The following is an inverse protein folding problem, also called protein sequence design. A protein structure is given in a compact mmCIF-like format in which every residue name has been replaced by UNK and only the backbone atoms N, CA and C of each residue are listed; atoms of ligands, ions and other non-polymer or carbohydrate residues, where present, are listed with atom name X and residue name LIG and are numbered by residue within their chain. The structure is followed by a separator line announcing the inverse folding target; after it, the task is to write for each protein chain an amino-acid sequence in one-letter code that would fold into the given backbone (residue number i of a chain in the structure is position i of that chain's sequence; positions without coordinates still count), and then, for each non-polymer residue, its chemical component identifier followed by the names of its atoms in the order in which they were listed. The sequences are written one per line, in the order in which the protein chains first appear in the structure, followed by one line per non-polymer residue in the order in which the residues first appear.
data_IF_466193585703
#
_entry.id   IF_466193585703
#
_cell.length_a   1.000
_cell.length_b   1.000
_cell.length_c   1.000
_cell.angle_alpha   90.00
_cell.angle_beta   90.00
_cell.angle_gamma   90.00
#
_symmetry.space_group_name_H-M   'P 1'
#
loop_
_entity.id
_entity.type
_entity.pdbx_description
1 polymer ?
#
# COMPACT_ATOMS: atom_id res chain seq x y z
N UNK A 1 -21.79 -8.93 -13.65
CA UNK A 1 -21.63 -7.59 -12.21
C UNK A 1 -21.66 -7.43 -11.11
N UNK A 2 -20.64 -6.63 -11.04
CA UNK A 2 -19.70 -6.64 -10.07
C UNK A 2 -20.25 -6.58 -8.69
N UNK A 3 -20.24 -6.93 -7.92
CA UNK A 3 -20.63 -7.68 -5.98
C UNK A 3 -21.21 -6.20 -5.74
N UNK A 4 -22.17 -5.78 -4.72
CA UNK A 4 -22.32 -4.37 -4.61
C UNK A 4 -21.10 -3.97 -3.39
N UNK A 5 -20.54 -3.39 -3.28
CA UNK A 5 -19.85 -2.53 -1.79
C UNK A 5 -20.49 -2.78 -0.56
N UNK A 6 -20.24 -3.13 -0.09
CA UNK A 6 -20.68 -3.64 1.21
C UNK A 6 -19.71 -2.82 2.66
N UNK A 7 -19.96 -1.96 3.27
CA UNK A 7 -18.96 -1.67 4.15
C UNK A 7 -19.22 -2.86 5.77
N UNK A 8 -18.81 -3.42 6.14
CA UNK A 8 -19.27 -4.41 6.88
C UNK A 8 -17.69 -3.92 8.20
N UNK A 9 -17.78 -3.08 8.74
CA UNK A 9 -17.20 -2.68 10.14
C UNK A 9 -17.05 -3.63 10.87
N UNK A 10 -16.99 -5.38 11.19
CA UNK A 10 -17.31 -5.91 12.05
C UNK A 10 -16.38 -5.96 13.18
N UNK A 11 -15.40 -5.72 13.41
CA UNK A 11 -13.99 -6.03 13.68
C UNK A 11 -13.09 -4.89 14.82
N UNK A 12 -13.99 -3.31 14.40
CA UNK A 12 -13.21 -2.09 14.70
C UNK A 12 -13.96 -2.09 16.14
N UNK A 13 -14.06 -2.64 17.24
CA UNK A 13 -14.94 -2.19 18.15
C UNK A 13 -13.92 -0.88 19.20
N UNK A 14 -14.74 0.63 18.88
CA UNK A 14 -14.53 1.26 19.56
C UNK A 14 -13.66 2.82 19.00
N UNK A 15 -13.76 2.31 17.26
CA UNK A 15 -13.74 3.66 15.94
C UNK A 15 -15.45 4.07 16.39
N UNK A 16 -15.47 5.46 15.76
CA UNK A 16 -16.59 6.12 15.34
C UNK A 16 -17.55 5.20 14.50
N UNK A 17 -18.28 4.95 14.61
CA UNK A 17 -18.96 4.01 13.68
C UNK A 17 -19.56 5.08 12.35
N UNK A 18 -18.92 5.64 11.35
CA UNK A 18 -19.12 6.14 10.74
C UNK A 18 -20.48 6.17 9.83
N UNK A 19 -21.64 6.25 10.54
CA UNK A 19 -23.06 5.89 9.66
C UNK A 19 -23.45 7.26 9.39
N UNK A 20 -22.51 8.13 8.55
CA UNK A 20 -22.48 8.88 7.39
C UNK A 20 -22.99 8.37 6.44
N UNK A 21 -24.40 8.47 6.07
CA UNK A 21 -25.27 7.69 5.10
C UNK A 21 -24.75 8.39 3.85
N UNK A 22 -23.78 9.02 3.96
CA UNK A 22 -23.31 10.19 2.58
C UNK A 22 -22.03 9.77 2.48
N UNK A 23 -21.17 8.72 3.08
CA UNK A 23 -19.99 8.42 2.43
C UNK A 23 -20.02 7.65 1.45
N UNK A 24 -19.39 8.58 0.21
CA UNK A 24 -19.32 7.84 -1.72
C UNK A 24 -18.65 6.82 -1.60
N UNK A 25 -19.17 5.74 -1.23
CA UNK A 25 -19.01 4.24 -1.33
C UNK A 25 -18.17 3.97 -2.82
N UNK A 26 -18.35 4.53 -3.25
CA UNK A 26 -17.82 4.67 -4.87
C UNK A 26 -16.84 5.26 -5.07
N UNK A 27 -16.57 6.38 -4.36
CA UNK A 27 -15.10 6.83 -4.39
C UNK A 27 -14.17 6.35 -3.11
N UNK A 28 -14.29 5.84 -2.65
CA UNK A 28 -13.26 5.06 -1.60
C UNK A 28 -12.31 4.38 -2.00
N UNK A 29 -10.92 4.27 -1.86
CA UNK A 29 -10.07 3.37 -2.30
C UNK A 29 -9.80 2.43 -1.08
N UNK A 30 -9.08 1.07 -1.77
CA UNK A 30 -9.06 -0.02 -0.43
C UNK A 30 -7.31 -0.17 -0.56
N UNK A 31 -6.76 -0.18 0.07
CA UNK A 31 -5.34 -0.55 0.19
C UNK A 31 -4.99 -1.86 0.87
N UNK A 32 -4.27 -2.92 0.14
CA UNK A 32 -4.31 -3.75 1.17
C UNK A 32 -2.62 -3.68 1.38
N UNK A 33 -2.43 -3.49 2.50
CA UNK A 33 -0.32 -3.62 2.51
C UNK A 33 -0.04 -4.68 3.49
N UNK A 34 1.13 -5.53 2.72
CA UNK A 34 1.64 -6.52 3.17
C UNK A 34 3.25 -6.42 3.23
N UNK A 35 3.80 -6.96 3.89
CA UNK A 35 5.53 -7.68 3.43
C UNK A 35 5.40 -8.86 2.46
N UNK A 36 4.66 -9.77 2.79
CA UNK A 36 4.48 -11.02 2.01
C UNK A 36 3.99 -11.01 1.14
N UNK A 37 3.80 -10.15 0.27
CA UNK A 37 3.71 -10.14 -1.42
C UNK A 37 4.47 -11.61 -1.92
N UNK A 38 5.51 -11.79 -1.02
CA UNK A 38 6.37 -12.85 -1.37
C UNK A 38 6.57 -14.43 -1.08
N UNK A 39 5.18 -14.20 0.02
CA UNK A 39 5.08 -15.18 1.06
C UNK A 39 3.84 -15.93 1.47
N UNK A 40 2.99 -15.08 1.91
CA UNK A 40 1.62 -15.45 2.13
C UNK A 40 1.03 -15.69 0.45
N UNK A 41 1.20 -16.56 -0.50
CA UNK A 41 0.79 -16.65 -1.56
C UNK A 41 -0.79 -17.31 -1.76
N UNK A 42 -1.16 -18.03 -0.47
CA UNK A 42 -2.14 -18.47 -0.64
C UNK A 42 -3.51 -17.80 0.03
N UNK A 43 -3.51 -17.11 1.03
CA UNK A 43 -4.29 -16.29 1.56
C UNK A 43 -4.53 -14.98 0.61
N UNK A 44 -3.71 -14.35 0.82
CA UNK A 44 -3.85 -13.03 -0.17
C UNK A 44 -4.13 -12.93 -1.83
N UNK A 45 -3.67 -14.58 -2.66
CA UNK A 45 -4.03 -14.88 -3.38
C UNK A 45 -6.02 -15.14 -4.07
N UNK A 46 -6.54 -16.07 -2.97
CA UNK A 46 -7.30 -16.57 -2.45
C UNK A 46 -8.45 -15.49 -2.34
N UNK A 47 -7.77 -14.71 -1.32
CA UNK A 47 -9.22 -13.36 -1.92
C UNK A 47 -9.04 -12.30 -2.23
N UNK A 48 -7.45 -12.31 -3.28
CA UNK A 48 -7.49 -11.20 -4.37
C UNK A 48 -8.99 -11.13 -5.15
N UNK A 49 -9.18 -12.13 -6.13
CA UNK A 49 -10.80 -12.29 -7.13
C UNK A 49 -11.39 -11.38 -6.50
N UNK A 50 -11.80 -11.99 -5.27
CA UNK A 50 -13.51 -11.58 -5.03
C UNK A 50 -13.37 -10.46 -4.12
N UNK A 51 -12.34 -9.43 -3.75
CA UNK A 51 -11.90 -8.16 -3.56
C UNK A 51 -11.97 -7.51 -4.86
N UNK A 52 -11.06 -7.76 -5.87
CA UNK A 52 -11.32 -7.34 -7.00
C UNK A 52 -12.63 -7.49 -7.59
N UNK A 53 -13.09 -8.43 -7.63
CA UNK A 53 -14.98 -8.47 -8.12
C UNK A 53 -16.02 -7.39 -7.00
N UNK A 54 -15.32 -7.10 -5.87
CA UNK A 54 -16.26 -6.16 -5.09
C UNK A 54 -15.63 -4.83 -5.29
N UNK A 55 -14.15 -4.55 -5.89
CA UNK A 55 -14.01 -3.13 -5.46
C UNK A 55 -13.35 -2.28 -6.66
N UNK A 56 -13.34 -3.31 -7.29
CA UNK A 56 -12.67 -3.36 -8.78
C UNK A 56 -11.46 -2.46 -9.34
N UNK A 57 -11.34 -1.03 -9.82
CA UNK A 57 -10.23 -0.32 -9.98
C UNK A 57 -9.85 0.36 -8.81
N UNK A 58 -10.61 0.80 -8.22
CA UNK A 58 -10.44 0.83 -6.09
C UNK A 58 -9.67 0.16 -5.29
N UNK A 59 -9.19 -1.26 -5.72
CA UNK A 59 -8.75 -1.94 -5.23
C UNK A 59 -7.27 -1.92 -5.51
N UNK A 60 -6.17 -1.84 -4.24
CA UNK A 60 -4.71 -1.44 -4.55
C UNK A 60 -4.39 -1.89 -3.30
N UNK A 61 -2.73 -3.22 -4.20
CA UNK A 61 -1.78 -4.35 -2.89
C UNK A 61 -0.49 -3.34 -2.79
N UNK A 62 -0.33 -2.98 -1.42
CA UNK A 62 0.69 -1.86 -1.48
C UNK A 62 2.08 -3.19 -1.03
N UNK A 63 3.30 -3.24 -1.04
CA UNK A 63 3.88 -4.25 -0.78
C UNK A 63 6.04 -3.54 -0.89
N UNK A 64 6.87 -4.61 -0.52
CA UNK A 64 8.14 -4.49 -1.32
C UNK A 64 8.46 -4.96 -2.52
N UNK A 65 9.40 -3.86 -3.15
CA UNK A 65 9.43 -4.30 -4.72
C UNK A 65 11.10 -5.34 -4.74
N UNK A 66 10.49 -6.32 -5.61
CA UNK A 66 11.78 -7.33 -5.91
C UNK A 66 11.58 -7.81 -7.21
N UNK A 67 12.98 -7.16 -7.88
CA UNK A 67 13.15 -7.10 -9.03
C UNK A 67 12.64 -8.80 -9.83
N UNK A 68 12.87 -9.39 -9.31
CA UNK A 68 13.07 -10.73 -9.52
C UNK A 68 11.68 -11.08 -10.16
N UNK A 69 10.79 -11.13 -8.64
CA UNK A 69 9.48 -11.01 -8.70
C UNK A 69 8.22 -10.12 -9.30
N UNK A 70 8.66 -8.96 -10.02
CA UNK A 70 8.05 -8.12 -10.21
C UNK A 70 8.08 -8.51 -11.76
N UNK A 71 9.33 -8.77 -12.06
CA UNK A 71 9.55 -9.01 -13.90
C UNK A 71 8.45 -10.43 -14.08
N UNK A 72 8.48 -11.08 -13.51
CA UNK A 72 8.05 -12.43 -13.49
C UNK A 72 6.40 -12.81 -13.23
N UNK A 73 5.68 -11.92 -12.33
CA UNK A 73 4.57 -12.26 -11.62
C UNK A 73 3.76 -10.92 -12.13
N UNK A 74 4.31 -9.57 -12.22
CA UNK A 74 4.04 -8.06 -12.84
C UNK A 74 3.32 -7.64 -13.85
N UNK A 75 2.89 -7.13 -14.68
CA UNK A 75 2.82 -6.54 -16.09
C UNK A 75 2.84 -5.24 -15.63
N UNK A 76 3.23 -4.77 -15.68
CA UNK A 76 3.73 -2.98 -15.16
C UNK A 76 2.29 -1.89 -16.63
N UNK A 77 2.37 -1.30 -15.86
CA UNK A 77 1.55 0.13 -16.57
C UNK A 77 1.36 0.93 -15.80
N UNK A 78 0.49 2.09 -16.39
CA UNK A 78 0.09 3.52 -15.19
C UNK A 78 -0.92 3.35 -14.30
N UNK A 79 -0.92 3.85 -13.61
CA UNK A 79 -1.79 3.96 -12.40
C UNK A 79 -3.11 5.31 -12.96
N UNK A 80 -4.17 4.41 -13.15
CA UNK A 80 -5.17 5.02 -13.71
C UNK A 80 -5.72 5.84 -12.80
N UNK A 81 -5.47 6.24 -11.50
CA UNK A 81 -5.95 7.32 -10.72
C UNK A 81 -5.55 8.42 -10.31
N UNK A 82 -5.07 9.18 -10.34
CA UNK A 82 -4.82 10.72 -10.80
C UNK A 82 -3.62 11.00 -9.27
N UNK A 83 -4.16 10.81 -8.38
CA UNK A 83 -3.95 10.64 -6.94
C UNK A 83 -2.81 9.54 -6.99
N UNK A 84 -3.11 9.14 -6.92
CA UNK A 84 -2.11 7.48 -6.81
C UNK A 84 -1.19 7.65 -7.97
N UNK A 85 -1.14 8.13 -9.05
CA UNK A 85 0.21 8.61 -10.26
C UNK A 85 0.60 10.05 -9.75
N UNK A 86 0.17 10.57 -9.11
CA UNK A 86 1.10 11.96 -8.29
C UNK A 86 1.67 11.70 -7.17
N UNK A 87 1.16 11.06 -6.32
CA UNK A 87 1.53 10.51 -5.05
C UNK A 87 3.23 9.35 -5.83
N UNK A 88 3.02 8.72 -6.46
CA UNK A 88 3.76 7.80 -6.99
C UNK A 88 5.39 8.85 -7.58
N UNK A 89 4.76 9.91 -8.38
CA UNK A 89 5.54 10.86 -8.96
C UNK A 89 6.24 11.54 -7.60
N UNK A 90 5.59 12.04 -6.89
CA UNK A 90 6.01 12.43 -5.81
C UNK A 90 7.36 11.61 -4.58
N UNK A 91 7.22 10.68 -4.58
CA UNK A 91 8.17 9.70 -3.82
C UNK A 91 9.20 9.69 -4.90
N UNK A 92 9.21 9.71 -6.21
CA UNK A 92 9.83 9.39 -7.36
C UNK A 92 10.77 10.62 -7.43
N UNK A 93 10.03 11.49 -7.66
CA UNK A 93 11.19 13.45 -7.63
C UNK A 93 11.88 12.81 -6.38
N UNK A 94 11.36 12.97 -5.06
CA UNK A 94 12.26 12.73 -3.97
C UNK A 94 13.16 11.58 -4.18
N UNK A 95 13.76 10.86 -4.72
CA UNK A 95 14.24 9.87 -4.55
C UNK A 95 14.08 8.69 -4.07
N UNK A 96 12.95 8.04 -4.38
CA UNK A 96 12.61 7.01 -3.89
C UNK A 96 12.15 6.34 -5.11
N UNK A 97 11.60 5.13 -5.34
CA UNK A 97 11.27 4.06 -6.46
C UNK A 97 10.15 3.35 -6.05
N UNK A 98 9.30 3.67 -6.95
CA UNK A 98 8.14 3.01 -6.80
C UNK A 98 7.33 2.41 -8.26
N UNK A 99 6.82 1.47 -8.41
CA UNK A 99 6.43 0.66 -9.43
C UNK A 99 5.07 0.53 -9.08
N UNK A 100 4.09 0.71 -10.27
CA UNK A 100 3.18 -0.50 -10.43
C UNK A 100 2.75 -1.04 -11.84
N UNK A 101 1.73 -1.70 -11.38
CA UNK A 101 1.37 -3.05 -12.59
C UNK A 101 0.34 -3.17 -12.00
N UNK A 102 -0.39 -4.89 -12.98
CA UNK A 102 -1.10 -5.97 -12.21
C UNK A 102 -0.56 -7.17 -11.78
N UNK A 103 -0.42 -7.40 -10.66
CA UNK A 103 -0.13 -8.93 -10.56
C UNK A 103 -1.15 -10.03 -11.13
N UNK A 104 -0.44 -10.79 -11.80
CA UNK A 104 -0.44 -11.70 -12.92
C UNK A 104 -1.40 -13.14 -11.66
N UNK A 105 -2.57 -12.84 -11.62
CA UNK A 105 -3.02 -13.65 -10.12
C UNK A 105 -4.82 -13.61 -11.10
N UNK A 106 -5.17 -15.13 -10.27
CA UNK A 106 -6.43 -14.87 -10.96
C UNK A 106 -7.39 -12.95 -10.02
N UNK A 107 -8.11 -12.38 -10.67
CA UNK A 107 -8.66 -11.22 -10.41
C UNK A 107 -7.89 -10.01 -11.08
N UNK A 108 -6.41 -10.17 -11.15
CA UNK A 108 -5.33 -9.24 -11.89
C UNK A 108 -5.15 -7.70 -10.80
N UNK A 109 -5.39 -8.05 -9.54
CA UNK A 109 -5.62 -6.81 -8.54
C UNK A 109 -4.08 -6.00 -9.31
N UNK A 110 -4.31 -4.39 -9.06
CA UNK A 110 -3.55 -3.18 -8.82
C UNK A 110 -2.47 -3.77 -7.79
N UNK A 111 -1.04 -3.54 -7.87
CA UNK A 111 -0.07 -3.79 -7.11
C UNK A 111 0.63 -2.32 -7.09
N UNK A 112 1.28 -1.50 -6.02
CA UNK A 112 2.13 -0.78 -5.72
C UNK A 112 3.01 -0.89 -4.99
N UNK A 113 4.27 -1.37 -5.52
CA UNK A 113 5.69 -1.50 -5.11
C UNK A 113 6.63 -0.76 -5.01
N UNK A 114 6.96 -0.56 -3.31
CA UNK A 114 8.12 0.07 -3.04
C UNK A 114 9.77 -0.30 -2.96
N UNK A 115 10.43 0.32 -3.73
CA UNK A 115 12.10 -0.52 -3.41
C UNK A 115 12.63 0.24 -2.16
N UNK A 116 12.64 -0.36 -1.47
CA UNK A 116 12.89 0.19 0.19
C UNK A 116 14.57 0.52 0.56
N UNK A 117 15.22 -0.38 -0.52
CA UNK A 117 16.29 0.32 -0.13
C UNK A 117 16.84 1.64 -1.07
N UNK A 118 15.60 2.27 -2.05
CA UNK A 118 15.71 3.60 -2.99
C UNK A 118 16.09 4.77 -1.54
N UNK A 119 15.35 4.50 -0.40
CA UNK A 119 14.77 4.88 0.84
C UNK A 119 15.76 4.89 1.79
N UNK A 120 16.82 4.30 1.64
CA UNK A 120 17.88 3.67 3.27
C UNK A 120 18.43 4.95 3.38
N UNK A 121 18.88 6.42 2.72
CA UNK A 121 19.45 7.83 3.11
C UNK A 121 18.35 8.30 4.10
N UNK A 122 17.41 7.86 4.78
CA UNK A 122 16.26 8.65 5.48
C UNK A 122 16.31 7.67 6.50
N UNK A 123 16.96 6.53 6.50
CA UNK A 123 16.36 5.67 7.52
C UNK A 123 16.47 6.24 9.40
N UNK A 124 17.75 6.92 9.42
CA UNK A 124 18.02 7.83 10.60
C UNK A 124 17.53 8.44 11.24
N UNK A 125 17.13 9.20 10.12
CA UNK A 125 15.61 10.17 10.58
C UNK A 125 14.65 9.67 10.55
N UNK A 126 14.38 8.64 10.09
CA UNK A 126 12.87 7.90 10.82
C UNK A 126 12.62 7.47 12.29
N UNK A 127 13.91 6.70 12.10
CA UNK A 127 14.20 6.11 13.77
C UNK A 127 13.88 7.22 14.63
N UNK A 128 14.48 8.31 14.35
CA UNK A 128 14.18 9.55 15.04
C UNK A 128 12.62 9.76 15.23
N UNK A 129 11.99 9.83 14.33
CA UNK A 129 10.76 10.22 14.04
C UNK A 129 9.80 8.82 14.74
N UNK A 130 10.32 7.83 14.58
CA UNK A 130 9.81 6.71 15.41
C UNK A 130 9.58 6.74 16.61
N UNK A 131 11.08 6.93 17.15
CA UNK A 131 10.98 6.93 18.39
C UNK A 131 10.45 8.48 19.45
N UNK A 132 10.42 9.46 18.40
CA UNK A 132 9.90 10.38 18.65
C UNK A 132 8.27 10.25 19.09
N UNK A 133 7.55 9.64 18.01
CA UNK A 133 6.15 9.15 18.02
C UNK A 133 5.57 8.60 19.04
N UNK A 134 6.44 7.18 19.38
CA UNK A 134 6.01 5.97 20.36
C UNK A 134 6.85 6.09 21.42
N UNK A 135 8.06 6.16 21.69
CA UNK A 135 9.18 5.27 22.17
C UNK A 135 9.99 4.23 22.20
N UNK A 136 9.51 3.94 20.90
CA UNK A 136 10.04 2.48 20.66
C UNK A 136 11.63 2.52 19.70
N UNK A 137 12.34 2.42 20.01
CA UNK A 137 13.80 2.14 19.34
C UNK A 137 14.12 1.03 18.40
N UNK A 138 14.86 0.86 17.39
CA UNK A 138 15.33 0.05 16.60
C UNK A 138 16.29 -0.33 16.46
N UNK A 139 17.08 -1.27 17.00
CA UNK A 139 18.88 -1.82 16.92
C UNK A 139 18.91 -1.58 15.00
N UNK A 140 20.70 -1.06 15.38
CA UNK A 140 20.65 -0.61 14.44
C UNK A 140 21.48 -1.72 13.35
N UNK A 141 21.58 -2.82 13.72
CA UNK A 141 22.27 -4.44 12.77
C UNK A 141 20.93 -5.03 13.02
N UNK A 142 19.70 -4.88 13.29
CA UNK A 142 18.40 -5.42 12.67
C UNK A 142 17.92 -5.02 11.86
N UNK A 143 18.37 -5.64 10.31
CA UNK A 143 17.71 -5.52 9.10
C UNK A 143 16.23 -5.48 8.79
N UNK A 144 15.77 -6.65 9.19
CA UNK A 144 14.17 -6.96 9.56
C UNK A 144 13.60 -5.51 10.04
N UNK A 145 13.79 -5.32 11.22
CA UNK A 145 13.27 -3.98 11.75
C UNK A 145 13.23 -2.79 11.24
N UNK A 146 14.83 -2.42 10.41
CA UNK A 146 14.97 -1.33 9.74
C UNK A 146 14.14 -1.15 8.16
N UNK A 147 14.43 -2.78 7.65
CA UNK A 147 13.67 -2.66 6.57
C UNK A 147 12.11 -2.75 6.44
N UNK A 148 11.71 -3.31 7.51
CA UNK A 148 9.91 -2.36 7.95
C UNK A 148 9.49 -1.21 8.31
N UNK A 149 10.62 -0.75 8.87
CA UNK A 149 10.37 1.47 9.09
C UNK A 149 10.81 1.37 7.71
N UNK A 150 11.23 1.11 6.97
CA UNK A 150 11.41 1.75 6.01
C UNK A 150 10.22 2.06 4.88
N UNK A 151 9.86 0.29 5.01
CA UNK A 151 8.62 0.01 3.95
C UNK A 151 7.77 0.64 4.89
N UNK A 152 7.30 0.83 5.37
CA UNK A 152 6.27 1.43 6.78
C UNK A 152 6.12 2.81 6.37
N UNK A 153 7.03 3.38 6.29
CA UNK A 153 7.10 5.06 6.21
C UNK A 153 7.36 5.45 4.45
N UNK A 154 7.44 4.93 4.26
CA UNK A 154 7.05 4.67 2.26
C UNK A 154 5.60 5.05 2.18
N UNK A 155 5.39 4.00 3.01
CA UNK A 155 3.74 3.81 2.66
C UNK A 155 3.04 4.84 3.85
N UNK A 156 3.10 5.87 4.59
CA UNK A 156 2.67 6.60 5.38
C UNK A 156 2.83 7.81 4.30
N UNK A 157 3.74 7.54 3.73
CA UNK A 157 4.50 9.00 2.74
C UNK A 157 3.42 9.19 1.77
N UNK A 158 3.48 7.96 1.41
CA UNK A 158 2.35 7.51 -0.04
C UNK A 158 0.60 7.89 0.42
N UNK A 159 0.43 7.28 1.44
CA UNK A 159 -0.63 7.68 1.65
C UNK A 159 -1.40 9.02 2.27
N UNK A 160 -0.28 10.09 2.39
CA UNK A 160 -0.09 11.59 2.72
C UNK A 160 0.12 12.17 1.61
N UNK A 161 0.64 11.83 0.76
CA UNK A 161 0.42 12.44 -0.92
C UNK A 161 -0.99 12.25 -1.69
N UNK A 162 -1.50 10.77 -1.62
CA UNK A 162 -2.99 10.36 -2.20
C UNK A 162 -4.10 11.49 -1.27
N UNK A 163 -3.97 11.82 0.04
CA UNK A 163 -4.41 12.19 0.82
C UNK A 163 -4.33 13.91 0.72
N UNK A 164 -3.28 14.23 0.92
CA UNK A 164 -3.44 15.71 0.63
C UNK A 164 -3.89 16.04 -0.80
N UNK A 165 -4.35 15.58 -1.58
CA UNK A 165 -5.00 15.84 -2.95
C UNK A 165 -6.71 15.37 -2.80
N UNK A 166 -7.12 14.92 -1.95
CA UNK A 166 -8.29 14.53 -2.18
C UNK A 166 -9.87 15.98 -1.79
N UNK A 167 -9.01 17.17 -1.87
CA UNK A 167 -10.09 18.45 -1.99
C UNK A 167 -9.65 19.27 -3.02
#
# INVERSE_FOLDING_TARGET
MPLPRSLSMTSLSGLPIWEDENVPVQDLLLFEVSWELEGIYTVIQTKAKLTVEEWGENYFMVGPYYEHNFKMQVEECEAPNPAIKKAMETLSNNGCQVRFGHWLIEGSPYVILFDIGSAAWNLDRWKGEFWDSCGIGLPVHDRESNDSLLFGSLTAWFFKEVCDKAN
#
